data_IF_951314646279
#
_entry.id   IF_951314646279
#
_cell.length_a   1.000
_cell.length_b   1.000
_cell.length_c   1.000
_cell.angle_alpha   90.00
_cell.angle_beta   90.00
_cell.angle_gamma   90.00
#
_symmetry.space_group_name_H-M   'P 1'
#
loop_
_entity.id
_entity.type
_entity.pdbx_description
1 polymer ?
#
# COMPACT_ATOMS: atom_id res chain seq x y z
N UNK A 1 12.92 15.71 -4.68
CA UNK A 1 11.68 16.28 -4.56
C UNK A 1 10.50 15.77 -4.78
N UNK A 2 10.37 14.87 -6.00
CA UNK A 2 9.51 14.07 -6.16
C UNK A 2 8.97 13.02 -4.80
N UNK A 3 10.19 12.32 -4.72
CA UNK A 3 10.00 11.28 -3.37
C UNK A 3 9.49 11.85 -2.32
N UNK A 4 9.75 13.20 -1.97
CA UNK A 4 9.49 13.60 -0.63
C UNK A 4 7.68 14.53 -0.77
N UNK A 5 7.42 14.27 -2.05
CA UNK A 5 6.24 14.39 -1.97
C UNK A 5 5.06 13.73 -1.78
N UNK A 6 5.83 12.30 -2.30
CA UNK A 6 4.92 11.17 -2.16
C UNK A 6 4.63 10.81 -0.81
N UNK A 7 6.04 10.94 -0.21
CA UNK A 7 6.22 11.03 1.48
C UNK A 7 5.01 11.37 2.15
N UNK A 8 5.24 12.73 1.94
CA UNK A 8 4.27 13.77 2.39
C UNK A 8 2.55 13.65 2.10
N UNK A 9 2.58 12.68 1.10
CA UNK A 9 1.12 12.05 0.31
C UNK A 9 0.86 11.31 1.02
N UNK A 10 1.49 9.96 2.10
CA UNK A 10 1.47 8.75 2.63
C UNK A 10 1.16 8.86 4.02
N UNK A 11 2.18 10.14 4.60
CA UNK A 11 1.20 10.71 5.53
C UNK A 11 0.16 11.07 5.64
N UNK A 12 -0.19 12.10 5.13
CA UNK A 12 -1.78 12.68 4.65
C UNK A 12 -2.56 11.44 4.33
N UNK A 13 -2.22 10.74 3.56
CA UNK A 13 -2.98 9.70 3.84
C UNK A 13 -3.41 8.14 4.82
N UNK A 14 -2.54 8.59 5.45
CA UNK A 14 -2.25 7.59 6.48
C UNK A 14 -3.14 8.64 7.86
N UNK A 15 -3.13 9.42 8.10
CA UNK A 15 -3.82 10.41 8.74
C UNK A 15 -5.16 10.39 8.35
N UNK A 16 -5.47 10.99 7.35
CA UNK A 16 -6.86 10.66 6.83
C UNK A 16 -7.60 9.24 6.54
N UNK A 17 -6.67 7.75 6.80
CA UNK A 17 -7.19 6.59 6.68
C UNK A 17 -7.57 6.50 8.63
N UNK A 18 -6.96 7.25 9.04
CA UNK A 18 -7.78 7.23 10.82
C UNK A 18 -8.91 7.65 10.94
N UNK A 19 -9.25 8.91 10.51
CA UNK A 19 -10.80 9.26 10.46
C UNK A 19 -11.78 8.91 9.67
N UNK A 20 -10.98 7.80 8.45
CA UNK A 20 -12.21 7.44 7.41
C UNK A 20 -12.89 5.87 8.51
N UNK A 21 -12.75 5.75 9.23
CA UNK A 21 -13.07 4.62 10.06
C UNK A 21 -13.56 3.29 8.94
N UNK A 22 -14.43 2.63 10.01
CA UNK A 22 -14.78 1.23 8.90
C UNK A 22 -15.69 1.44 7.73
N UNK A 23 -15.49 0.78 6.87
CA UNK A 23 -16.94 0.99 5.93
C UNK A 23 -17.69 -0.05 6.26
N UNK A 24 -19.29 0.70 5.83
CA UNK A 24 -20.55 0.35 6.33
C UNK A 24 -20.66 -1.14 5.50
N UNK A 25 -21.21 -2.13 6.21
CA UNK A 25 -21.41 -3.51 5.20
C UNK A 25 -19.91 -4.31 4.78
N UNK A 26 -18.67 -3.75 4.67
CA UNK A 26 -17.40 -4.67 4.19
C UNK A 26 -16.35 -4.87 5.33
N UNK A 27 -17.17 -4.01 6.82
CA UNK A 27 -16.29 -4.24 7.64
C UNK A 27 -14.55 -4.59 7.42
N UNK A 28 -14.39 -3.46 6.36
CA UNK A 28 -13.15 -3.34 6.00
C UNK A 28 -12.48 -1.94 6.38
N UNK A 29 -11.26 -1.81 6.77
CA UNK A 29 -10.76 -0.13 6.46
C UNK A 29 -10.25 0.38 5.48
N UNK A 30 -10.06 1.36 4.99
CA UNK A 30 -9.91 2.22 3.61
C UNK A 30 -8.30 2.11 3.98
N UNK A 31 -7.56 1.37 3.43
CA UNK A 31 -6.35 1.57 3.48
C UNK A 31 -5.51 2.83 2.63
N UNK A 32 -5.40 3.89 2.56
CA UNK A 32 -4.50 4.85 1.38
C UNK A 32 -3.19 4.58 1.23
N UNK A 33 -2.59 4.20 2.41
CA UNK A 33 -0.70 4.60 2.46
C UNK A 33 -0.44 3.62 1.46
N UNK A 34 -0.75 2.11 1.35
CA UNK A 34 -0.96 1.10 0.19
C UNK A 34 -0.54 1.64 -0.99
N UNK A 35 -2.76 2.29 -1.59
CA UNK A 35 -2.52 2.67 -2.60
C UNK A 35 -1.26 3.74 -3.05
N UNK A 36 -1.38 4.67 -2.41
CA UNK A 36 -0.22 6.04 -2.40
C UNK A 36 1.13 5.25 -2.78
N UNK A 37 1.50 4.13 -1.83
CA UNK A 37 2.76 4.08 -1.99
C UNK A 37 3.02 3.33 -3.30
N UNK A 38 1.92 2.15 -3.74
CA UNK A 38 1.81 1.60 -5.18
C UNK A 38 1.93 2.59 -6.48
N UNK A 39 1.24 3.54 -6.27
CA UNK A 39 1.20 4.53 -7.49
C UNK A 39 2.31 5.67 -7.26
N UNK A 40 3.33 5.55 -6.24
CA UNK A 40 4.93 6.23 -5.97
C UNK A 40 5.83 5.54 -6.61
N UNK A 41 5.91 3.74 -5.95
CA UNK A 41 6.60 2.50 -6.83
C UNK A 41 6.09 2.19 -8.35
N UNK A 42 5.52 2.59 -8.41
CA UNK A 42 4.99 2.35 -10.25
C UNK A 42 6.20 4.16 -11.37
N UNK A 43 5.80 4.97 -10.25
CA UNK A 43 5.94 6.48 -10.86
C UNK A 43 8.03 6.02 -10.56
N UNK A 44 8.51 6.03 -9.64
CA UNK A 44 9.70 6.37 -9.15
C UNK A 44 10.36 4.94 -9.92
N UNK A 45 12.23 5.66 -9.76
CA UNK A 45 12.99 4.44 -10.01
C UNK A 45 13.27 3.96 -8.52
N UNK A 46 13.95 2.66 -8.98
CA UNK A 46 14.18 1.63 -7.98
C UNK A 46 14.53 2.44 -6.42
N UNK A 47 15.48 3.06 -6.95
CA UNK A 47 16.53 4.18 -5.73
C UNK A 47 15.29 4.96 -4.53
N UNK A 48 14.59 5.30 -5.31
CA UNK A 48 13.49 6.43 -4.80
C UNK A 48 12.27 5.17 -4.31
N UNK A 49 12.12 4.10 -4.78
CA UNK A 49 11.31 3.21 -4.44
C UNK A 49 11.46 2.70 -3.25
N UNK A 50 12.45 2.22 -3.18
CA UNK A 50 12.93 1.68 -2.00
C UNK A 50 12.98 2.86 -0.66
N UNK A 51 13.06 4.23 -0.69
CA UNK A 51 13.00 4.83 -0.08
C UNK A 51 11.55 4.85 0.52
N UNK A 52 10.81 4.69 -0.29
CA UNK A 52 9.41 5.13 -0.37
C UNK A 52 9.00 3.84 0.67
N UNK A 53 9.14 2.66 0.26
CA UNK A 53 9.40 1.26 0.92
C UNK A 53 9.83 1.48 2.29
N UNK A 54 10.63 2.06 2.26
CA UNK A 54 11.17 2.27 4.13
C UNK A 54 9.98 3.41 4.73
N UNK A 55 9.97 4.34 4.17
CA UNK A 55 9.20 5.67 5.05
C UNK A 55 7.55 4.55 4.93
N UNK A 56 7.12 3.89 4.27
CA UNK A 56 5.48 3.46 3.81
C UNK A 56 5.63 2.64 5.21
N UNK A 57 6.63 1.34 5.37
CA UNK A 57 7.11 0.10 6.42
C UNK A 57 7.23 1.13 7.60
N UNK A 58 7.70 1.99 7.42
CA UNK A 58 8.17 2.49 8.84
C UNK A 58 6.82 3.51 9.69
N UNK A 59 6.26 3.93 8.99
CA UNK A 59 5.02 4.80 9.16
C UNK A 59 3.86 3.91 9.81
N UNK A 60 3.91 2.68 8.48
CA UNK A 60 2.98 1.28 9.15
C UNK A 60 3.15 0.72 10.44
N UNK A 61 4.66 0.46 10.65
CA UNK A 61 4.92 -0.11 12.06
C UNK A 61 4.47 0.49 13.05
N UNK A 62 4.62 2.26 13.07
CA UNK A 62 4.56 2.83 14.06
C UNK A 62 3.47 3.20 14.61
N UNK A 63 2.10 3.09 13.47
CA UNK A 63 0.29 3.30 14.01
C UNK A 63 0.25 1.71 14.57
N UNK A 64 0.42 0.77 13.83
CA UNK A 64 0.29 -0.40 14.08
C UNK A 64 0.81 -1.47 15.29
N UNK A 65 1.34 -0.57 16.23
CA UNK A 65 2.19 -1.22 17.52
C UNK A 65 0.94 -2.03 18.00
N UNK A 66 1.20 -3.04 18.58
CA UNK A 66 0.07 -3.96 19.24
C UNK A 66 0.65 -3.98 20.83
N UNK A 67 -0.10 -3.47 21.89
CA UNK A 67 0.42 -3.54 23.65
C UNK A 67 -0.15 -5.34 23.89
N UNK A 68 0.97 -5.74 23.82
CA UNK A 68 0.86 -7.58 24.60
C UNK A 68 1.78 -7.37 25.81
N UNK A 69 0.40 -7.81 26.68
CA UNK A 69 0.90 -7.60 28.23
C UNK A 69 1.77 -6.74 28.80
N UNK A 70 1.23 -5.55 28.74
CA UNK A 70 1.78 -3.72 28.98
C UNK A 70 3.23 -4.17 28.94
N UNK A 71 3.71 -4.91 27.14
CA UNK A 71 4.92 -4.79 26.42
C UNK A 71 4.90 -3.89 25.46
N UNK A 72 5.26 -2.81 24.51
CA UNK A 72 4.93 -2.09 23.59
C UNK A 72 5.77 -3.48 22.63
N UNK A 73 5.23 -4.19 22.04
CA UNK A 73 6.06 -5.19 20.74
C UNK A 73 6.07 -4.51 19.31
N UNK A 74 6.87 -3.77 18.85
CA UNK A 74 7.02 -3.33 17.59
C UNK A 74 7.78 -4.34 16.94
N UNK A 75 6.83 -4.67 15.56
CA UNK A 75 7.50 -5.30 14.68
C UNK A 75 8.12 -4.69 13.58
N UNK A 76 9.25 -3.89 14.03
CA UNK A 76 10.16 -3.02 13.05
C UNK A 76 11.09 -4.14 11.74
N UNK A 77 10.42 -4.23 10.82
CA UNK A 77 11.45 -3.93 10.12
C UNK A 77 10.61 -4.99 8.78
N UNK A 78 9.48 -5.87 9.58
CA UNK A 78 8.62 -6.67 8.72
C UNK A 78 8.02 -6.39 7.42
N UNK A 79 7.14 -5.16 7.69
CA UNK A 79 6.46 -4.46 7.18
C UNK A 79 7.52 -3.73 5.64
N UNK A 80 8.66 -3.30 6.51
CA UNK A 80 9.61 -2.57 5.75
C UNK A 80 10.04 -3.77 4.68
N UNK A 81 10.20 -5.06 4.67
CA UNK A 81 10.34 -6.17 3.47
C UNK A 81 9.30 -6.13 3.32
N UNK A 82 8.12 -6.30 3.54
CA UNK A 82 6.80 -6.48 2.87
C UNK A 82 6.78 -5.36 1.80
N UNK A 83 7.01 -4.33 2.07
CA UNK A 83 6.68 -3.10 1.11
C UNK A 83 7.85 -2.62 0.36
N UNK A 84 8.95 -3.45 0.44
CA UNK A 84 10.04 -3.17 -0.61
C UNK A 84 9.90 -4.30 -1.47
N UNK A 85 9.41 -5.70 -1.40
CA UNK A 85 8.86 -7.01 -2.03
C UNK A 85 7.60 -6.35 -2.95
N UNK A 86 6.51 -5.46 -2.50
CA UNK A 86 5.40 -4.72 -3.31
C UNK A 86 6.12 -3.85 -4.16
N UNK A 87 7.13 -3.31 -3.99
CA UNK A 87 7.36 -1.77 -4.60
C UNK A 87 8.56 -2.58 -5.78
N UNK A 88 9.13 -3.55 -5.18
CA UNK A 88 9.74 -3.92 -6.34
C UNK A 88 8.85 -5.14 -7.75
N UNK A 89 7.78 -5.71 -7.19
CA UNK A 89 7.14 -6.14 -8.00
C UNK A 89 5.96 -5.25 -8.78
N UNK A 90 5.79 -3.94 -8.39
CA UNK A 90 5.12 -2.63 -9.24
C UNK A 90 6.20 -2.47 -9.76
N UNK A 91 7.28 -2.34 -9.66
CA UNK A 91 8.51 -1.41 -10.13
C UNK A 91 8.60 -2.13 -11.75
N UNK A 92 8.76 -3.88 -11.50
CA UNK A 92 8.21 -4.85 -12.58
C UNK A 92 7.53 -4.83 -13.51
N UNK A 93 6.24 -4.35 -12.96
CA UNK A 93 5.04 -4.00 -13.72
C UNK A 93 4.63 -2.61 -14.42
N UNK A 94 5.92 -1.78 -13.91
CA UNK A 94 5.70 -0.47 -14.84
C UNK A 94 5.72 -0.21 -16.37
N UNK A 95 6.11 -0.76 -17.05
CA UNK A 95 5.92 -1.11 -18.49
C UNK A 95 4.61 -0.97 -18.86
N UNK A 96 3.34 -1.81 -17.99
CA UNK A 96 2.04 -1.80 -17.96
C UNK A 96 1.32 -0.68 -17.54
N UNK A 97 1.60 -0.14 -16.13
CA UNK A 97 1.37 1.33 -15.99
C UNK A 97 1.95 2.40 -16.94
N UNK A 98 2.72 2.75 -17.77
CA UNK A 98 2.82 3.62 -18.94
C UNK A 98 2.36 3.66 -20.11
N UNK A 99 1.86 2.59 -20.24
CA UNK A 99 0.93 1.95 -21.02
C UNK A 99 -0.51 2.58 -20.53
N UNK A 100 -1.06 3.34 -19.97
CA UNK A 100 -2.21 3.95 -19.39
C UNK A 100 -3.14 2.30 -19.05
N UNK A 101 -3.08 1.34 -18.87
CA UNK A 101 -3.70 0.33 -18.35
C UNK A 101 -4.31 0.79 -17.04
N UNK A 102 -5.01 1.34 -16.40
CA UNK A 102 -6.08 1.73 -15.21
C UNK A 102 -6.42 0.34 -14.50
N UNK A 103 -7.12 -0.39 -15.12
CA UNK A 103 -7.98 -1.56 -14.61
C UNK A 103 -6.47 -2.82 -14.54
N UNK A 104 -5.45 -2.63 -14.57
CA UNK A 104 -4.38 -3.62 -14.10
C UNK A 104 -4.22 -2.95 -13.26
N UNK A 105 -3.73 -1.76 -13.09
CA UNK A 105 -3.25 -0.69 -12.16
C UNK A 105 -4.35 -1.11 -10.09
N UNK A 106 -5.63 -1.19 -10.79
CA UNK A 106 -6.13 -1.23 -9.75
C UNK A 106 -6.48 -2.63 -9.07
N UNK A 107 -6.47 -3.65 -10.02
CA UNK A 107 -6.03 -5.12 -9.86
C UNK A 107 -5.07 -5.15 -8.93
N UNK A 108 -3.76 -4.55 -9.54
CA UNK A 108 -2.64 -5.07 -8.87
C UNK A 108 -2.86 -4.22 -7.40
N UNK A 109 -3.20 -3.12 -7.28
CA UNK A 109 -3.63 -2.52 -5.94
C UNK A 109 -4.48 -3.20 -5.08
N UNK A 110 -5.79 -3.70 -5.27
CA UNK A 110 -6.56 -4.71 -4.83
C UNK A 110 -5.96 -5.73 -4.30
N UNK A 111 -4.80 -6.72 -5.09
CA UNK A 111 -4.17 -7.88 -4.75
C UNK A 111 -3.18 -7.82 -3.71
N UNK A 112 -2.38 -6.93 -4.13
CA UNK A 112 -1.44 -6.39 -3.38
C UNK A 112 -2.09 -6.09 -1.72
N UNK A 113 -2.89 -4.88 -1.59
CA UNK A 113 -3.55 -4.53 -0.26
C UNK A 113 -4.26 -5.83 0.17
N UNK A 114 -4.99 -6.82 -0.44
CA UNK A 114 -5.30 -7.96 0.32
C UNK A 114 -4.10 -8.71 0.45
N UNK A 115 -3.32 -8.62 0.19
CA UNK A 115 -1.77 -9.53 0.48
C UNK A 115 -1.31 -9.06 2.07
N UNK A 116 -1.30 -7.56 1.57
CA UNK A 116 -0.96 -7.15 3.41
C UNK A 116 -1.81 -7.24 4.03
N UNK A 117 -3.16 -7.31 3.88
CA UNK A 117 -3.97 -7.64 4.81
C UNK A 117 -4.16 -8.90 5.68
N UNK A 118 -3.74 -9.96 4.69
CA UNK A 118 -3.30 -11.33 5.07
C UNK A 118 -1.98 -11.38 5.87
N UNK A 119 -1.07 -10.79 5.24
CA UNK A 119 0.24 -11.13 5.70
C UNK A 119 -0.10 -10.28 7.47
N UNK A 120 -0.15 -9.23 7.61
CA UNK A 120 -0.64 -8.45 8.60
C UNK A 120 -1.34 -9.51 9.93
N UNK A 121 -2.93 -10.13 9.18
CA UNK A 121 -3.78 -11.14 10.05
C UNK A 121 -2.12 -11.93 10.58
N UNK A 122 -1.49 -12.86 9.47
CA UNK A 122 -1.00 -13.95 9.96
C UNK A 122 0.14 -13.91 11.22
N UNK A 123 0.96 -12.43 10.88
CA UNK A 123 1.51 -12.22 11.84
C UNK A 123 0.60 -12.05 13.49
N UNK A 124 -0.27 -10.92 13.36
CA UNK A 124 -1.14 -10.76 14.47
C UNK A 124 -1.56 -12.65 15.16
N UNK A 125 -1.72 -13.52 14.36
CA UNK A 125 -2.51 -14.26 15.04
C UNK A 125 -1.24 -15.54 15.35
N UNK A 126 0.00 -15.51 14.77
CA UNK A 126 1.34 -15.66 15.35
C UNK A 126 1.80 -15.40 16.88
N UNK A 127 1.78 -14.21 17.20
CA UNK A 127 2.02 -13.93 18.10
C UNK A 127 0.61 -13.92 19.34
N UNK A 128 -0.38 -14.52 19.50
CA UNK A 128 -1.21 -14.72 20.05
C UNK A 128 -0.82 -15.90 20.75
N UNK A 129 -1.06 -15.97 22.01
CA UNK A 129 -1.04 -17.17 22.88
C UNK A 129 -2.31 -17.36 23.70
N UNK A 130 -2.80 -18.46 23.46
CA UNK A 130 -2.36 -20.15 22.75
C UNK A 130 -2.75 -19.26 20.95
N UNK A 131 -1.68 -20.26 20.26
CA UNK A 131 -1.83 -20.13 19.12
C UNK A 131 -3.14 -21.07 18.53
N UNK A 132 -4.22 -20.03 18.13
CA UNK A 132 -5.46 -20.83 17.62
C UNK A 132 -6.07 -20.10 16.38
N UNK A 133 -5.23 -20.89 14.76
CA UNK A 133 -5.09 -20.60 13.73
C UNK A 133 -7.07 -20.75 13.59
N UNK A 134 -7.61 -19.72 13.66
CA UNK A 134 -9.05 -19.75 13.12
C UNK A 134 -9.36 -19.02 12.14
N UNK A 135 -9.88 -19.42 11.02
CA UNK A 135 -10.70 -18.80 9.65
C UNK A 135 -12.09 -18.40 9.71
N UNK A 136 -12.19 -17.39 10.59
CA UNK A 136 -13.92 -17.24 10.41
C UNK A 136 -14.27 -16.39 9.25
N UNK A 137 -15.33 -16.33 8.44
CA UNK A 137 -16.03 -15.79 7.47
C UNK A 137 -15.45 -14.82 7.46
N UNK A 138 -15.88 -13.86 8.65
CA UNK A 138 -15.47 -12.55 8.69
C UNK A 138 -14.19 -11.99 8.46
N UNK A 139 -12.93 -12.59 8.58
CA UNK A 139 -11.35 -12.40 8.39
C UNK A 139 -11.02 -12.29 6.49
N UNK A 140 -12.04 -12.96 5.38
CA UNK A 140 -11.83 -13.25 4.24
C UNK A 140 -12.80 -12.38 3.71
N UNK A 141 -14.16 -11.74 4.63
CA UNK A 141 -14.47 -10.59 4.31
C UNK A 141 -13.60 -9.26 4.17
N UNK A 142 -12.92 -8.98 5.37
CA UNK A 142 -12.61 -8.21 5.51
C UNK A 142 -10.59 -7.77 4.70
N UNK A 143 -10.06 -9.18 4.52
CA UNK A 143 -9.97 -9.04 3.71
C UNK A 143 -9.77 -8.50 2.05
N UNK A 144 -10.67 -9.52 1.75
CA UNK A 144 -10.97 -9.49 0.44
C UNK A 144 -12.24 -7.66 0.14
N UNK A 145 -12.85 -7.40 1.19
CA UNK A 145 -13.24 -6.05 1.03
C UNK A 145 -12.26 -5.05 1.35
N UNK A 146 -11.18 -5.15 2.32
CA UNK A 146 -10.14 -3.70 2.09
C UNK A 146 -9.21 -3.97 0.91
N UNK A 147 -8.72 -5.19 -0.06
CA UNK A 147 -8.49 -5.35 -1.29
C UNK A 147 -9.68 -4.55 -2.28
N UNK A 148 -10.71 -4.75 -2.17
CA UNK A 148 -12.05 -4.05 -2.95
C UNK A 148 -11.68 -2.58 -3.10
N UNK A 149 -11.95 -1.65 -2.01
CA UNK A 149 -11.62 -0.68 -1.66
C UNK A 149 -10.71 -0.24 -2.19
N UNK A 150 -9.33 -0.78 -1.68
CA UNK A 150 -8.29 -0.78 -2.46
C UNK A 150 -8.31 -0.09 -4.14
N UNK A 151 -8.79 -1.48 -4.69
CA UNK A 151 -8.97 -1.10 -5.90
C UNK A 151 -9.38 0.23 -6.48
N UNK A 152 -10.91 0.25 -5.53
CA UNK A 152 -11.87 1.65 -6.11
C UNK A 152 -11.07 2.66 -5.82
N UNK A 153 -10.09 3.00 -4.62
CA UNK A 153 -9.03 3.77 -4.50
C UNK A 153 -8.52 4.07 -5.52
N UNK A 154 -7.94 3.57 -5.56
CA UNK A 154 -6.58 3.33 -6.80
C UNK A 154 -6.90 3.78 -8.18
N UNK A 155 -8.06 4.02 -8.77
CA UNK A 155 -8.69 4.08 -9.88
C UNK A 155 -8.46 5.85 -9.69
N UNK A 156 -8.65 6.57 -9.19
CA UNK A 156 -8.80 8.34 -8.85
C UNK A 156 -7.46 8.40 -8.80
N UNK A 157 -6.51 8.08 -7.98
CA UNK A 157 -5.56 8.41 -7.71
C UNK A 157 -4.25 8.07 -9.04
N UNK A 158 -4.44 7.02 -9.47
CA UNK A 158 -3.97 6.76 -10.96
C UNK A 158 -3.85 7.87 -12.01
N UNK A 159 -5.62 8.30 -11.80
CA UNK A 159 -6.08 9.16 -12.86
C UNK A 159 -5.13 10.33 -12.31
N UNK A 160 -5.22 10.83 -11.70
CA UNK A 160 -4.92 11.83 -10.97
C UNK A 160 -2.84 12.45 -11.07
N UNK A 161 -2.39 10.92 -10.72
CA UNK A 161 -0.94 10.94 -11.16
C UNK A 161 -0.64 10.62 -13.06
N UNK A 162 -1.02 10.11 -13.30
CA UNK A 162 -1.11 10.30 -14.65
C UNK A 162 -1.67 11.68 -15.33
N UNK A 163 -2.34 12.32 -14.98
CA UNK A 163 -2.41 13.69 -15.39
C UNK A 163 -1.04 14.26 -15.00
N UNK A 164 -0.75 14.54 -13.53
CA UNK A 164 -0.06 15.54 -13.32
C UNK A 164 1.36 15.11 -14.13
N UNK A 165 1.44 13.76 -14.30
CA UNK A 165 2.94 13.25 -14.60
C UNK A 165 2.79 13.84 -16.10
N UNK A 166 1.94 13.48 -17.34
CA UNK A 166 1.48 14.63 -18.29
C UNK A 166 1.93 15.67 -18.10
N UNK A 167 1.47 16.71 -16.94
CA UNK A 167 1.98 17.49 -17.00
C UNK A 167 3.34 18.06 -16.61
N UNK A 168 4.06 17.85 -15.97
CA UNK A 168 5.01 17.67 -15.63
C UNK A 168 6.16 16.71 -15.90
N UNK A 169 5.67 16.27 -17.27
CA UNK A 169 6.79 16.27 -18.14
C UNK A 169 7.50 14.85 -17.92
N UNK A 170 7.04 14.04 -16.82
CA UNK A 170 7.64 13.30 -16.19
C UNK A 170 7.75 11.73 -17.46
N UNK A 171 7.41 11.40 -17.77
CA UNK A 171 7.08 10.55 -18.76
C UNK A 171 7.09 11.00 -19.62
N UNK A 172 7.37 12.22 -20.51
CA UNK A 172 8.05 12.37 -21.99
C UNK A 172 9.96 12.16 -21.69
N UNK A 173 10.45 12.04 -20.79
CA UNK A 173 11.97 12.31 -21.20
C UNK A 173 12.44 10.46 -21.25
N UNK A 174 11.67 9.77 -21.43
CA UNK A 174 12.05 8.09 -21.56
C UNK A 174 11.58 7.43 -22.67
N UNK A 175 10.63 8.67 -23.80
CA UNK A 175 10.79 8.06 -24.89
C UNK A 175 11.83 8.46 -26.33
N UNK A 176 12.75 9.32 -25.91
CA UNK A 176 14.07 9.57 -26.42
C UNK A 176 15.16 8.24 -26.24
N UNK A 177 14.89 7.77 -25.34
CA UNK A 177 15.96 6.52 -24.73
C UNK A 177 15.46 5.04 -25.64
N UNK A 178 14.65 5.10 -26.17
CA UNK A 178 14.61 3.59 -26.71
C UNK A 178 14.80 4.21 -28.26
#
# INVERSE_FOLDING_TARGET
MITLAFIVAMFLGLVLQHFTGVVPGFGSQILLLPVIFLCGAAALPVWSMLSLAFAAGLMWDCLNFIPVEGRVDFPFGGTILLYAGIGAMMNGLRPLYLRGWWQIHAAVAGILTAVLALVEFIIITFRREPFALIWPREIWQRIGGTGLVAAVFAIPFFLILNWVGRRAGLFQQRRAAI
#
